data_IF_086309706684
#
_entry.id   IF_086309706684
#
_cell.length_a   1.000
_cell.length_b   1.000
_cell.length_c   1.000
_cell.angle_alpha   90.00
_cell.angle_beta   90.00
_cell.angle_gamma   90.00
#
_symmetry.space_group_name_H-M   'P 1'
#
loop_
_entity.id
_entity.type
_entity.pdbx_description
1 polymer ?
#
# COMPACT_ATOMS: atom_id res chain seq x y z
N UNK A 1 -26.45 -26.09 10.98
CA UNK A 1 -26.85 -24.89 10.31
C UNK A 1 -26.02 -23.93 10.56
N UNK A 2 -25.04 -23.23 9.81
CA UNK A 2 -24.08 -21.70 9.39
C UNK A 2 -25.25 -21.05 9.24
N UNK A 3 -25.53 -20.20 10.67
CA UNK A 3 -25.89 -18.75 10.30
C UNK A 3 -25.44 -17.50 9.59
N UNK A 4 -25.76 -17.48 8.33
CA UNK A 4 -25.16 -16.86 7.27
C UNK A 4 -25.21 -15.11 7.75
N UNK A 5 -26.33 -14.84 8.52
CA UNK A 5 -26.37 -13.83 8.98
C UNK A 5 -25.44 -13.21 9.64
N UNK A 6 -24.35 -13.63 10.28
CA UNK A 6 -23.78 -13.44 11.16
C UNK A 6 -22.46 -13.10 10.71
N UNK A 7 -22.31 -13.50 9.00
CA UNK A 7 -20.98 -13.04 7.86
C UNK A 7 -21.29 -11.50 7.31
N UNK A 8 -20.22 -10.84 7.20
CA UNK A 8 -20.56 -9.26 6.05
C UNK A 8 -19.71 -10.34 5.03
N UNK A 9 -20.78 -9.79 4.16
CA UNK A 9 -20.11 -10.57 2.09
C UNK A 9 -19.73 -9.56 1.13
N UNK A 10 -20.15 -8.38 1.79
CA UNK A 10 -19.68 -7.15 0.76
C UNK A 10 -18.73 -6.72 0.75
N UNK A 11 -17.39 -6.14 -0.37
CA UNK A 11 -16.70 -5.74 -0.61
C UNK A 11 -16.98 -4.21 -0.80
N UNK A 12 -16.03 -3.58 0.16
CA UNK A 12 -15.48 -2.06 -0.11
C UNK A 12 -14.39 -1.21 -0.56
N UNK A 13 -14.22 -0.55 -1.67
CA UNK A 13 -12.91 0.25 -1.83
C UNK A 13 -12.48 0.92 -0.79
N UNK A 14 -11.40 0.63 -0.93
CA UNK A 14 -10.53 1.28 0.59
C UNK A 14 -9.61 1.78 -0.02
N UNK A 15 -8.63 2.84 0.97
CA UNK A 15 -7.68 3.09 0.76
C UNK A 15 -6.32 2.69 0.34
N UNK A 16 -6.48 1.31 1.41
CA UNK A 16 -5.07 0.40 0.72
C UNK A 16 -4.85 -0.13 -0.33
N UNK A 17 -6.22 0.26 -1.31
CA UNK A 17 -6.53 -0.38 -3.14
C UNK A 17 -6.35 0.37 -3.78
N UNK A 18 -6.75 1.59 -3.32
CA UNK A 18 -7.26 2.85 -3.81
C UNK A 18 -6.00 3.18 -5.32
N UNK A 19 -4.74 2.78 -4.98
CA UNK A 19 -4.11 3.11 -6.49
C UNK A 19 -3.58 1.75 -6.92
N UNK A 20 -4.65 0.53 -6.79
CA UNK A 20 -3.88 -0.51 -7.27
C UNK A 20 -4.12 -0.63 -8.99
N UNK A 21 -3.71 -0.58 -9.88
CA UNK A 21 -3.63 -0.87 -11.57
C UNK A 21 -3.99 -2.16 -11.60
N UNK A 22 -4.14 -3.01 -10.77
CA UNK A 22 -4.44 -4.26 -11.16
C UNK A 22 -5.12 -5.69 -10.27
N UNK A 23 -5.09 -6.24 -10.08
CA UNK A 23 -5.43 -7.33 -8.95
C UNK A 23 -4.32 -7.36 -8.33
N UNK A 24 -4.63 -7.50 -6.86
CA UNK A 24 -3.95 -7.81 -5.96
C UNK A 24 -3.66 -9.36 -5.86
N UNK A 25 -2.22 -9.92 -5.56
CA UNK A 25 -1.79 -11.36 -5.49
C UNK A 25 -1.71 -11.64 -4.30
N UNK A 26 -2.71 -12.56 -3.62
CA UNK A 26 -2.80 -12.99 -2.52
C UNK A 26 -1.82 -14.04 -2.23
N UNK A 27 -1.59 -14.98 -3.01
CA UNK A 27 -0.60 -16.40 -3.25
C UNK A 27 -1.66 -17.03 -2.34
N UNK A 28 -1.09 -18.61 -2.11
CA UNK A 28 -1.72 -19.52 -1.11
C UNK A 28 -1.86 -18.93 -0.11
N UNK A 29 -2.87 -18.00 0.01
CA UNK A 29 -3.07 -17.58 1.72
C UNK A 29 -4.18 -18.45 2.55
N UNK A 30 -4.25 -17.89 3.76
CA UNK A 30 -4.91 -18.85 4.86
C UNK A 30 -6.80 -19.01 4.22
N UNK A 31 -7.03 -20.23 4.04
CA UNK A 31 -8.69 -20.68 4.19
C UNK A 31 -9.32 -20.65 5.06
N UNK A 32 -10.91 -20.34 4.81
CA UNK A 32 -11.79 -20.36 6.04
C UNK A 32 -12.05 -19.56 6.90
N UNK A 33 -11.42 -18.19 6.43
CA UNK A 33 -11.66 -16.84 7.21
C UNK A 33 -12.48 -16.38 6.64
N UNK A 34 -13.61 -15.99 7.66
CA UNK A 34 -14.86 -14.65 7.28
C UNK A 34 -14.87 -13.73 8.57
N UNK A 35 -15.51 -12.67 7.91
CA UNK A 35 -15.50 -11.37 8.34
C UNK A 35 -16.76 -11.39 9.05
N UNK A 36 -16.70 -10.78 10.36
CA UNK A 36 -17.85 -10.47 11.28
C UNK A 36 -18.55 -9.22 10.84
N UNK A 37 -19.26 -8.71 11.07
CA UNK A 37 -20.82 -7.90 10.57
C UNK A 37 -20.21 -6.03 11.08
N UNK A 38 -19.24 -6.10 11.90
CA UNK A 38 -18.24 -5.30 11.56
C UNK A 38 -17.01 -4.90 10.91
N UNK A 39 -17.04 -6.10 10.57
CA UNK A 39 -15.37 -5.61 9.83
C UNK A 39 -15.74 -5.27 8.63
N UNK A 40 -14.81 -4.25 7.63
CA UNK A 40 -15.21 -4.27 6.04
C UNK A 40 -14.10 -4.74 5.83
N UNK A 41 -15.14 -5.47 3.89
CA UNK A 41 -14.37 -6.49 3.53
C UNK A 41 -13.75 -5.78 2.59
N UNK A 42 -12.18 -5.60 2.32
CA UNK A 42 -11.86 -5.30 1.01
C UNK A 42 -12.08 -6.05 0.08
N UNK A 43 -11.10 -7.36 -0.10
CA UNK A 43 -10.87 -8.15 -1.22
C UNK A 43 -10.95 -9.89 -0.39
N UNK A 44 -12.54 -10.08 -0.71
CA UNK A 44 -12.68 -11.87 -0.88
C UNK A 44 -12.65 -12.49 -2.18
N UNK A 45 -12.56 -14.06 -2.44
CA UNK A 45 -13.28 -14.96 -3.07
C UNK A 45 -14.43 -15.69 -2.44
N UNK A 46 -15.35 -16.54 -3.30
CA UNK A 46 -16.61 -17.26 -2.69
C UNK A 46 -16.30 -17.99 -1.43
N UNK A 47 -15.06 -18.50 -0.84
CA UNK A 47 -14.99 -18.97 0.43
C UNK A 47 -13.92 -18.24 1.01
N UNK A 48 -13.63 -17.28 1.47
CA UNK A 48 -12.47 -16.57 2.33
C UNK A 48 -12.47 -15.52 2.15
N UNK A 49 -11.79 -14.39 2.94
CA UNK A 49 -12.18 -12.62 2.83
C UNK A 49 -10.15 -13.09 2.87
N UNK A 50 -9.81 -12.19 1.84
CA UNK A 50 -8.92 -11.85 1.29
C UNK A 50 -7.81 -10.55 2.24
N UNK A 51 -8.48 -9.98 2.05
CA UNK A 51 -8.32 -8.53 3.03
C UNK A 51 -9.50 -7.93 3.45
N UNK A 52 -8.82 -7.47 4.98
CA UNK A 52 -10.68 -6.95 5.83
C UNK A 52 -9.77 -5.82 6.61
N UNK A 53 -10.19 -4.87 7.04
CA UNK A 53 -9.54 -4.01 8.03
C UNK A 53 -11.15 -3.86 9.06
N UNK A 54 -10.44 -3.40 10.07
CA UNK A 54 -11.47 -2.97 11.76
C UNK A 54 -10.96 -2.13 12.16
N UNK A 55 -11.96 -1.09 12.76
CA UNK A 55 -11.36 -0.09 13.39
C UNK A 55 -12.17 -1.00 14.86
N UNK A 56 -11.40 -0.51 16.48
CA UNK A 56 -11.63 -1.12 17.75
C UNK A 56 -10.92 0.08 18.45
N UNK A 57 -12.41 1.15 19.31
CA UNK A 57 -11.58 2.42 19.69
C UNK A 57 -10.92 3.32 19.03
N UNK A 58 -9.76 3.45 19.43
CA UNK A 58 -8.67 4.29 18.60
C UNK A 58 -8.11 3.68 17.85
N UNK A 59 -7.82 1.91 17.97
CA UNK A 59 -7.18 1.21 16.87
C UNK A 59 -7.83 1.02 15.73
N UNK A 60 -6.88 0.62 14.67
CA UNK A 60 -7.16 -0.23 13.27
C UNK A 60 -6.22 -1.46 13.38
N UNK A 61 -7.10 -1.94 12.60
CA UNK A 61 -6.17 -3.43 12.16
C UNK A 61 -6.60 -3.81 10.89
N UNK A 62 -5.74 -4.58 10.14
CA UNK A 62 -5.59 -4.85 8.56
C UNK A 62 -5.30 -6.38 8.81
N UNK A 63 -6.13 -7.18 8.39
CA UNK A 63 -6.06 -8.49 7.82
C UNK A 63 -5.57 -8.97 6.25
N UNK A 64 -4.55 -9.41 5.87
CA UNK A 64 -4.09 -9.92 4.61
C UNK A 64 -3.59 -11.37 4.37
N UNK A 65 -4.54 -11.97 3.59
CA UNK A 65 -4.64 -13.30 4.11
C UNK A 65 -3.44 -13.99 3.72
N UNK A 66 -2.43 -13.50 2.63
CA UNK A 66 -1.13 -13.41 2.06
C UNK A 66 -0.68 -12.75 1.05
N UNK A 67 0.81 -12.15 1.03
CA UNK A 67 0.95 -11.06 0.43
C UNK A 67 2.52 -10.86 -0.58
N UNK A 68 2.95 -12.23 -1.20
CA UNK A 68 3.84 -12.55 -2.05
C UNK A 68 4.71 -11.18 -2.56
N UNK A 69 6.30 -11.17 -2.49
CA UNK A 69 6.68 -9.91 -2.83
C UNK A 69 5.89 -9.79 -4.46
N UNK A 70 5.84 -8.35 -4.36
CA UNK A 70 5.96 -7.61 -5.96
C UNK A 70 5.99 -6.20 -5.40
N UNK A 71 5.98 -5.63 -6.60
CA UNK A 71 5.74 -4.16 -6.58
C UNK A 71 4.82 -3.31 -5.66
N UNK A 72 3.68 -3.78 -6.83
CA UNK A 72 2.26 -3.63 -6.45
C UNK A 72 2.10 -4.25 -4.80
N UNK A 73 2.00 -5.55 -4.59
CA UNK A 73 2.34 -6.01 -3.36
C UNK A 73 2.98 -4.96 -2.30
N UNK A 74 3.81 -4.59 -2.68
CA UNK A 74 4.85 -3.17 -1.34
C UNK A 74 4.07 -2.07 -1.36
N UNK A 75 2.93 -1.61 -2.64
CA UNK A 75 2.33 -0.59 -2.18
C UNK A 75 1.52 -0.79 -1.56
N UNK A 76 0.88 -2.10 -1.67
CA UNK A 76 -0.37 -2.70 -0.65
C UNK A 76 0.24 -2.55 0.39
N UNK A 77 0.88 -3.02 0.94
CA UNK A 77 1.45 -3.64 2.30
C UNK A 77 1.64 -1.64 2.80
N UNK A 78 2.63 -0.72 2.29
CA UNK A 78 3.03 0.42 2.60
C UNK A 78 1.50 1.11 3.16
N UNK A 79 0.53 1.28 2.25
CA UNK A 79 -0.57 1.87 2.42
C UNK A 79 -1.30 1.11 3.33
N UNK A 80 -1.26 -0.08 3.87
CA UNK A 80 -1.87 -0.99 4.89
C UNK A 80 -1.34 -0.23 6.42
N UNK A 81 0.10 -0.33 6.30
CA UNK A 81 0.50 0.35 7.47
C UNK A 81 0.30 1.82 7.87
N UNK A 82 0.40 2.81 7.06
CA UNK A 82 -0.35 3.99 6.63
C UNK A 82 -1.62 4.23 7.50
N UNK A 83 -2.07 3.40 7.06
CA UNK A 83 -3.52 3.33 7.06
C UNK A 83 -3.76 2.81 8.65
N UNK A 84 -2.99 1.96 8.67
CA UNK A 84 -2.83 1.48 10.90
C UNK A 84 -2.35 2.19 11.83
N UNK A 85 -1.58 3.33 10.89
CA UNK A 85 -0.93 4.05 12.24
C UNK A 85 -1.96 5.59 11.91
N UNK A 86 -2.90 5.51 11.01
CA UNK A 86 -3.23 6.86 10.84
C UNK A 86 -2.97 8.13 10.45
N UNK A 87 -1.88 7.97 9.69
CA UNK A 87 -0.79 8.25 8.99
C UNK A 87 -0.86 8.81 7.70
N UNK A 88 -2.54 8.64 7.21
CA UNK A 88 -2.95 8.44 5.70
C UNK A 88 -2.66 10.15 4.97
N UNK A 89 -2.68 11.57 6.02
CA UNK A 89 -2.02 12.76 5.54
C UNK A 89 -0.48 12.69 5.49
N UNK A 90 0.31 11.73 5.36
CA UNK A 90 1.38 11.76 4.89
C UNK A 90 1.81 10.83 3.68
N UNK A 91 1.04 10.32 3.11
CA UNK A 91 1.54 9.37 2.22
C UNK A 91 1.82 9.69 1.04
N UNK A 92 1.49 11.04 0.43
CA UNK A 92 2.65 11.90 -0.13
C UNK A 92 4.01 12.55 -0.10
N UNK A 93 4.36 12.41 1.61
CA UNK A 93 5.58 12.66 1.82
C UNK A 93 6.64 11.55 1.50
N UNK A 94 7.81 12.18 0.56
CA UNK A 94 8.79 11.95 0.39
C UNK A 94 8.66 9.93 -0.43
N UNK A 95 7.88 10.56 -1.42
CA UNK A 95 7.03 9.30 -2.18
C UNK A 95 7.11 9.56 -3.51
N UNK A 96 7.03 8.29 -4.29
CA UNK A 96 7.05 8.36 -6.03
C UNK A 96 6.06 7.56 -6.49
N UNK A 97 5.00 8.20 -7.52
CA UNK A 97 3.94 7.96 -8.30
C UNK A 97 4.05 6.60 -8.95
N UNK A 98 5.89 6.40 -9.11
CA UNK A 98 6.28 5.09 -9.90
C UNK A 98 6.40 3.81 -9.03
N UNK A 99 6.20 2.72 -9.11
CA UNK A 99 6.45 1.45 -8.08
C UNK A 99 7.54 0.92 -8.19
N UNK A 100 8.52 1.32 -8.88
CA UNK A 100 9.68 0.71 -9.73
C UNK A 100 10.20 2.34 -8.82
N UNK A 101 10.25 3.23 -8.86
CA UNK A 101 11.16 3.91 -7.90
C UNK A 101 10.82 4.27 -6.62
N UNK A 102 12.06 4.46 -5.79
CA UNK A 102 11.92 4.64 -4.50
C UNK A 102 12.69 5.87 -3.89
N UNK A 103 11.78 6.71 -3.00
CA UNK A 103 12.27 8.20 -2.57
C UNK A 103 12.83 7.82 -1.14
N UNK A 104 14.26 8.09 -0.68
CA UNK A 104 14.95 7.77 0.65
C UNK A 104 15.25 9.40 1.18
N UNK A 105 14.47 9.58 2.36
CA UNK A 105 14.74 10.67 2.82
C UNK A 105 15.64 10.73 4.01
N UNK A 106 16.82 10.93 4.44
CA UNK A 106 17.78 11.40 5.45
C UNK A 106 17.52 12.79 5.49
N UNK A 107 16.36 13.20 6.82
CA UNK A 107 16.18 14.76 7.27
C UNK A 107 16.93 15.17 7.86
N UNK A 108 17.94 14.47 8.67
CA UNK A 108 18.84 14.56 9.65
C UNK A 108 20.09 15.21 9.06
N UNK A 109 20.81 14.26 7.59
CA UNK A 109 21.41 15.30 6.84
C UNK A 109 21.30 16.10 5.79
N UNK A 110 20.00 16.49 5.77
CA UNK A 110 19.72 17.78 5.01
C UNK A 110 19.68 16.94 3.37
N UNK A 111 19.35 16.16 3.08
CA UNK A 111 19.38 14.96 1.83
C UNK A 111 18.31 14.03 1.61
N UNK A 112 18.01 13.77 0.28
CA UNK A 112 17.51 12.44 -0.21
C UNK A 112 18.18 11.83 -1.01
N UNK A 113 17.50 10.91 -1.54
CA UNK A 113 17.70 10.36 -2.94
C UNK A 113 16.56 9.70 -3.63
N UNK A 114 16.62 9.53 -5.02
CA UNK A 114 15.49 8.94 -6.16
C UNK A 114 16.30 7.45 -7.15
N UNK A 115 15.69 6.96 -6.51
CA UNK A 115 16.27 5.22 -6.99
C UNK A 115 15.34 4.92 -7.65
N UNK A 116 15.66 4.03 -9.12
CA UNK A 116 15.62 3.28 -10.17
C UNK A 116 15.86 2.17 -9.66
N UNK A 117 14.90 1.07 -9.36
CA UNK A 117 15.25 -0.51 -8.36
C UNK A 117 15.23 -1.11 -9.86
N UNK A 118 15.76 -0.95 -11.09
CA UNK A 118 15.29 -1.61 -12.19
C UNK A 118 16.05 -1.42 -13.27
N UNK A 119 16.38 -2.01 -14.23
CA UNK A 119 17.08 -2.60 -15.50
C UNK A 119 16.90 -1.61 -17.05
N UNK A 120 15.35 -0.73 -16.64
CA UNK A 120 14.28 0.01 -17.48
C UNK A 120 14.55 1.52 -17.39
N UNK A 121 14.85 2.17 -18.03
CA UNK A 121 14.48 3.79 -17.57
C UNK A 121 12.83 3.76 -17.15
N UNK A 122 12.96 5.15 -16.09
CA UNK A 122 11.49 5.11 -15.57
C UNK A 122 11.19 6.79 -15.03
N UNK A 123 9.78 7.30 -15.54
CA UNK A 123 9.35 8.30 -15.19
C UNK A 123 8.44 8.23 -14.22
N UNK A 124 8.88 9.37 -13.24
CA UNK A 124 7.79 9.24 -12.07
C UNK A 124 7.58 10.72 -11.18
N UNK A 125 6.37 10.82 -10.97
CA UNK A 125 6.29 11.82 -9.55
C UNK A 125 6.88 11.83 -8.80
N UNK A 126 8.18 13.03 -8.39
CA UNK A 126 8.27 12.44 -6.69
C UNK A 126 7.48 13.68 -5.91
N UNK A 127 7.44 13.34 -4.77
CA UNK A 127 6.65 13.93 -3.65
C UNK A 127 7.63 14.32 -2.37
N UNK A 128 7.99 15.39 -2.48
CA UNK A 128 8.88 15.75 -1.26
C UNK A 128 8.22 15.65 0.09
N UNK A 129 8.68 15.72 1.28
CA UNK A 129 8.27 16.29 2.84
C UNK A 129 8.11 17.42 3.19
N UNK A 130 7.84 18.69 2.37
CA UNK A 130 7.03 19.76 2.68
C UNK A 130 5.51 19.55 1.74
N UNK A 131 5.34 18.61 0.87
CA UNK A 131 4.33 18.32 0.37
C UNK A 131 4.49 18.59 -1.58
N UNK A 132 5.76 19.30 -1.92
CA UNK A 132 5.98 19.96 -3.18
C UNK A 132 6.42 18.55 -3.84
N UNK A 133 5.96 18.73 -5.44
CA UNK A 133 6.29 18.09 -6.25
C UNK A 133 7.35 17.81 -7.50
N UNK A 134 7.64 17.11 -8.22
CA UNK A 134 8.71 17.33 -9.66
C UNK A 134 8.21 15.83 -10.15
N UNK A 135 8.77 16.14 -11.55
CA UNK A 135 8.54 15.25 -12.94
C UNK A 135 9.85 15.08 -12.74
N UNK A 136 10.32 13.36 -12.64
CA UNK A 136 11.77 12.87 -12.71
C UNK A 136 11.75 12.05 -13.80
N UNK A 137 12.88 11.85 -14.62
CA UNK A 137 13.57 10.78 -15.46
C UNK A 137 14.48 10.37 -15.07
N UNK A 138 14.70 8.94 -15.06
CA UNK A 138 15.87 8.19 -14.56
C UNK A 138 15.85 6.87 -15.16
N UNK A 139 17.36 6.97 -15.51
CA UNK A 139 18.00 6.13 -16.40
C UNK A 139 18.18 4.69 -15.38
N UNK A 140 18.11 3.43 -16.30
CA UNK A 140 18.49 1.57 -15.48
C UNK A 140 19.03 1.85 -14.07
N UNK A 141 19.02 1.70 -13.51
CA UNK A 141 19.82 1.35 -12.02
C UNK A 141 20.45 2.98 -11.44
N UNK A 142 19.34 3.88 -11.78
CA UNK A 142 20.02 5.47 -11.41
C UNK A 142 19.67 5.70 -10.59
N UNK A 143 20.47 6.47 -9.55
CA UNK A 143 20.32 7.21 -8.33
C UNK A 143 20.73 8.72 -8.24
N UNK A 144 19.82 9.29 -8.16
CA UNK A 144 19.41 10.91 -7.91
C UNK A 144 19.96 11.67 -6.85
N UNK A 145 20.68 12.40 -6.43
CA UNK A 145 20.71 13.22 -4.74
C UNK A 145 19.87 14.21 -4.80
N UNK A 146 19.59 14.87 -3.98
CA UNK A 146 19.20 16.15 -3.68
C UNK A 146 19.57 16.77 -2.75
N UNK A 147 19.05 17.85 -2.52
CA UNK A 147 19.41 18.40 -0.62
C UNK A 147 18.23 18.78 -0.40
N UNK A 148 17.36 19.16 0.62
CA UNK A 148 16.19 19.59 0.99
C UNK A 148 15.87 20.78 1.42
#
# INVERSE_FOLDING_TARGET
TLNVDKYNWDEHEHFITEDCKGEVDFGEGQKAIYALPDTTIIKQTEKEVQMAVNEFGKGRSVYISGLPYSFENSRVLYRAIIWASHDEENLYKWFSSNYNVEVHAYVKNGKYCVVNNTYEPQDTTVYKGDGSSFDLHLEANEIKWYEI
#
